data_IF_803091507691
#
_entry.id   IF_803091507691
#
_cell.length_a   1.000
_cell.length_b   1.000
_cell.length_c   1.000
_cell.angle_alpha   90.00
_cell.angle_beta   90.00
_cell.angle_gamma   90.00
#
_symmetry.space_group_name_H-M   'P 1'
#
loop_
_entity.id
_entity.type
_entity.pdbx_description
1 polymer ?
#
# COMPACT_ATOMS: atom_id res chain seq x y z
N UNK A 1 -5.72 -17.51 10.18
CA UNK A 1 -5.73 -17.88 11.47
C UNK A 1 -3.89 -17.35 11.76
N UNK A 2 -2.94 -18.27 11.81
CA UNK A 2 -1.57 -17.49 11.57
C UNK A 2 -1.15 -16.06 11.28
N UNK A 3 -1.32 -15.75 9.79
CA UNK A 3 -1.42 -14.07 9.42
C UNK A 3 -1.76 -13.04 10.19
N UNK A 4 -3.42 -13.41 11.01
CA UNK A 4 -3.66 -12.72 11.72
C UNK A 4 -3.26 -12.45 13.29
N UNK A 5 -2.85 -13.73 13.86
CA UNK A 5 -2.25 -14.30 15.35
C UNK A 5 -0.94 -13.46 14.60
N UNK A 6 -0.03 -12.85 14.02
CA UNK A 6 1.17 -12.66 13.66
C UNK A 6 1.77 -10.96 13.12
N UNK A 7 0.52 -10.42 12.36
CA UNK A 7 0.44 -9.51 12.00
C UNK A 7 -0.81 -8.47 12.13
N UNK A 8 -1.68 -8.88 12.53
CA UNK A 8 -3.14 -8.44 12.61
C UNK A 8 -3.15 -7.41 14.25
N UNK A 9 -2.68 -6.75 14.76
CA UNK A 9 -2.60 -5.77 16.08
C UNK A 9 -4.17 -6.21 16.56
N UNK A 10 -5.42 -5.54 15.62
CA UNK A 10 -6.68 -5.77 16.01
C UNK A 10 -7.60 -6.46 16.31
N UNK A 11 -6.93 -7.93 15.36
CA UNK A 11 -7.58 -8.88 15.73
C UNK A 11 -7.41 -9.72 17.09
N UNK A 12 -8.36 -9.56 18.29
CA UNK A 12 -7.72 -10.70 19.50
C UNK A 12 -7.62 -12.09 18.90
N UNK A 13 -6.65 -12.65 19.61
CA UNK A 13 -5.86 -13.95 19.38
C UNK A 13 -7.19 -14.88 19.53
N UNK A 14 -8.18 -14.73 20.54
CA UNK A 14 -9.14 -15.95 20.74
C UNK A 14 -10.14 -15.79 19.73
N UNK A 15 -9.94 -14.89 18.79
CA UNK A 15 -11.32 -14.94 17.92
C UNK A 15 -10.02 -15.00 16.73
N UNK A 16 -9.39 -14.75 16.26
CA UNK A 16 -8.42 -15.63 15.30
C UNK A 16 -8.43 -17.14 15.13
N UNK A 17 -8.20 -17.34 16.73
CA UNK A 17 -8.29 -19.05 17.06
C UNK A 17 -9.66 -19.64 16.51
N UNK A 18 -10.55 -19.12 17.38
CA UNK A 18 -12.07 -19.23 17.11
C UNK A 18 -12.39 -19.71 15.42
N UNK A 19 -12.34 -18.79 14.85
CA UNK A 19 -13.15 -18.53 13.58
C UNK A 19 -11.91 -19.82 13.00
N UNK A 20 -10.91 -19.86 12.74
CA UNK A 20 -9.90 -20.84 12.17
C UNK A 20 -10.58 -21.95 12.48
N UNK A 21 -10.54 -22.34 13.50
CA UNK A 21 -11.23 -23.71 13.88
C UNK A 21 -12.94 -23.98 13.11
N UNK A 22 -13.62 -23.34 13.47
CA UNK A 22 -14.61 -23.04 12.82
C UNK A 22 -14.84 -22.84 10.96
N UNK A 23 -14.13 -22.70 11.00
CA UNK A 23 -13.54 -22.85 9.13
C UNK A 23 -13.20 -24.33 8.85
N UNK A 24 -12.59 -24.76 9.79
CA UNK A 24 -11.94 -26.16 9.48
C UNK A 24 -13.26 -26.82 9.91
N UNK A 25 -14.27 -26.62 10.42
CA UNK A 25 -15.51 -27.37 10.94
C UNK A 25 -16.38 -27.19 10.12
N UNK A 26 -16.84 -26.01 9.21
CA UNK A 26 -17.58 -25.55 8.18
C UNK A 26 -16.89 -26.29 6.90
N UNK A 27 -15.96 -27.08 6.66
CA UNK A 27 -15.24 -27.91 5.70
C UNK A 27 -15.17 -29.00 5.92
N UNK A 28 -15.81 -29.57 6.96
CA UNK A 28 -16.40 -30.64 7.39
C UNK A 28 -14.88 -31.47 8.03
N UNK A 29 -13.96 -30.95 8.15
CA UNK A 29 -12.79 -31.62 8.94
C UNK A 29 -12.19 -31.74 9.85
N UNK A 30 -13.44 -32.18 10.71
CA UNK A 30 -14.03 -32.09 12.51
C UNK A 30 -12.96 -32.54 13.43
N UNK A 31 -11.89 -33.89 12.67
CA UNK A 31 -10.66 -34.17 13.46
C UNK A 31 -9.49 -32.87 13.40
N UNK A 32 -9.66 -32.44 12.21
CA UNK A 32 -8.23 -31.45 12.22
C UNK A 32 -8.60 -30.42 13.25
N UNK A 33 -9.38 -30.08 13.73
CA UNK A 33 -9.74 -29.02 14.55
C UNK A 33 -9.04 -29.09 15.62
N UNK A 34 -8.95 -29.85 16.55
CA UNK A 34 -8.04 -29.75 17.56
C UNK A 34 -6.60 -29.54 17.24
N UNK A 35 -6.00 -30.29 16.47
CA UNK A 35 -4.41 -30.12 15.76
C UNK A 35 -4.64 -28.37 15.09
N UNK A 36 -5.71 -27.81 14.65
CA UNK A 36 -5.21 -26.39 14.06
C UNK A 36 -5.60 -25.38 15.48
N UNK A 37 -6.43 -25.72 16.78
CA UNK A 37 -6.31 -25.28 17.60
C UNK A 37 -5.30 -25.11 18.36
N UNK A 38 -4.60 -26.51 18.55
CA UNK A 38 -3.18 -26.59 19.15
C UNK A 38 -2.10 -25.71 18.31
N UNK A 39 -1.92 -25.74 17.70
CA UNK A 39 -1.18 -25.54 16.89
C UNK A 39 -1.11 -23.96 16.77
N UNK A 40 -2.42 -23.33 16.71
CA UNK A 40 -2.29 -21.29 16.58
C UNK A 40 -2.31 -21.00 18.35
N UNK A 41 -2.78 -21.91 18.99
CA UNK A 41 -2.18 -21.69 20.55
C UNK A 41 -0.92 -21.49 20.37
N UNK A 42 -0.26 -22.68 20.41
CA UNK A 42 1.55 -22.50 20.40
C UNK A 42 2.05 -21.37 19.84
N UNK A 43 1.28 -20.78 18.87
CA UNK A 43 2.21 -19.43 18.16
C UNK A 43 2.24 -18.16 19.04
N UNK A 44 1.07 -18.35 19.46
CA UNK A 44 0.84 -17.26 20.85
C UNK A 44 1.34 -17.32 22.41
N UNK A 45 2.35 -18.37 22.63
CA UNK A 45 2.87 -18.82 23.46
C UNK A 45 4.07 -18.91 23.68
N UNK A 46 4.53 -19.57 22.45
CA UNK A 46 6.37 -19.64 22.01
C UNK A 46 6.50 -18.53 21.03
N UNK A 47 7.83 -17.46 21.37
CA UNK A 47 8.19 -17.17 20.00
C UNK A 47 8.80 -18.06 19.11
N UNK A 48 7.93 -17.38 17.65
CA UNK A 48 8.52 -18.24 16.99
C UNK A 48 9.87 -17.66 16.33
N UNK A 49 11.57 -18.32 16.82
CA UNK A 49 12.69 -18.33 16.40
C UNK A 49 12.57 -18.35 14.61
N UNK A 50 12.84 -17.66 13.39
CA UNK A 50 12.65 -17.58 11.98
C UNK A 50 14.78 -17.56 12.18
N UNK A 51 14.71 -19.10 11.65
CA UNK A 51 15.99 -19.54 11.25
C UNK A 51 16.25 -18.65 9.42
N UNK A 52 17.12 -18.29 9.21
CA UNK A 52 17.48 -17.99 8.27
C UNK A 52 18.86 -18.51 7.77
N UNK A 53 18.79 -18.66 5.75
CA UNK A 53 20.02 -19.17 5.74
C UNK A 53 21.18 -18.19 5.44
N UNK A 54 20.52 -16.90 4.95
CA UNK A 54 21.93 -16.37 4.84
C UNK A 54 21.02 -14.53 4.31
N UNK A 55 22.03 -13.58 4.73
CA UNK A 55 20.86 -12.33 5.00
C UNK A 55 19.84 -11.74 4.18
N UNK A 56 20.25 -12.61 2.54
CA UNK A 56 19.31 -11.99 1.66
C UNK A 56 18.08 -12.81 1.61
N UNK A 57 18.00 -14.48 2.31
CA UNK A 57 16.91 -14.94 2.70
C UNK A 57 16.33 -14.11 4.09
N UNK A 58 16.76 -13.79 5.01
CA UNK A 58 16.56 -13.51 6.10
C UNK A 58 15.13 -11.56 5.66
N UNK A 59 16.16 -10.97 4.75
CA UNK A 59 15.44 -9.77 4.19
C UNK A 59 14.11 -9.94 2.92
N UNK A 60 14.45 -11.60 2.53
CA UNK A 60 13.06 -11.64 1.73
C UNK A 60 11.80 -12.39 2.37
N UNK A 61 12.18 -13.26 3.89
CA UNK A 61 10.97 -13.11 4.60
C UNK A 61 10.45 -12.25 5.18
N UNK A 62 11.16 -11.23 5.90
CA UNK A 62 11.13 -10.14 6.57
C UNK A 62 10.29 -9.05 5.49
N UNK A 63 10.41 -8.94 4.46
CA UNK A 63 10.21 -8.01 4.05
C UNK A 63 8.55 -8.03 2.79
N UNK A 64 8.93 -10.07 2.51
CA UNK A 64 7.91 -10.41 1.49
C UNK A 64 8.15 -9.54 0.09
N UNK A 65 9.48 -10.18 -0.17
CA UNK A 65 10.09 -9.65 -1.61
C UNK A 65 10.71 -11.28 -1.98
N UNK A 66 10.35 -11.69 -3.37
CA UNK A 66 11.13 -12.95 -3.46
C UNK A 66 12.43 -12.36 -4.05
N UNK A 67 13.20 -13.20 -3.74
CA UNK A 67 14.68 -13.57 -3.56
C UNK A 67 15.07 -13.23 -4.93
N UNK A 68 14.98 -13.10 -6.11
CA UNK A 68 15.27 -12.78 -7.38
C UNK A 68 15.28 -11.32 -7.50
N UNK A 69 14.21 -10.71 -7.16
CA UNK A 69 13.31 -9.26 -7.00
C UNK A 69 14.83 -8.52 -6.31
N UNK A 70 15.15 -8.85 -4.48
CA UNK A 70 15.83 -8.74 -4.70
C UNK A 70 17.87 -8.67 -5.07
N UNK A 71 17.88 -10.09 -5.38
CA UNK A 71 19.16 -9.59 -6.01
C UNK A 71 19.37 -8.93 -7.23
N UNK A 72 18.50 -8.48 -7.59
CA UNK A 72 17.87 -7.37 -8.94
C UNK A 72 18.38 -6.06 -8.29
N UNK A 73 17.80 -5.96 -7.03
CA UNK A 73 17.79 -4.55 -6.56
C UNK A 73 19.37 -4.02 -6.42
N UNK A 74 19.86 -5.31 -5.95
CA UNK A 74 20.98 -5.54 -5.02
C UNK A 74 22.07 -5.17 -6.30
N UNK A 75 21.86 -5.87 -7.34
CA UNK A 75 22.91 -5.92 -8.45
C UNK A 75 23.08 -4.11 -8.99
N UNK A 76 21.63 -3.32 -9.05
CA UNK A 76 21.44 -1.98 -9.66
C UNK A 76 21.67 -1.12 -8.87
N UNK A 77 21.25 -1.27 -7.32
CA UNK A 77 21.32 -0.17 -6.09
C UNK A 77 22.56 -0.33 -5.03
N UNK A 78 22.52 -1.68 -4.81
CA UNK A 78 23.95 -2.02 -3.86
C UNK A 78 22.76 -2.17 -2.77
N UNK A 79 23.15 -3.23 -1.82
CA UNK A 79 22.70 -3.81 -0.53
C UNK A 79 22.03 -2.81 0.07
N UNK A 80 22.66 -2.05 0.75
CA UNK A 80 22.19 -0.83 1.70
C UNK A 80 20.67 -0.48 1.07
N UNK A 81 20.88 -0.25 -0.35
CA UNK A 81 19.53 0.86 -0.79
C UNK A 81 18.31 -0.38 -1.04
N UNK A 82 19.01 -1.13 -1.74
CA UNK A 82 17.68 -1.92 -1.99
C UNK A 82 17.10 -3.35 -0.63
N UNK A 83 17.74 -2.75 0.64
CA UNK A 83 17.11 -3.55 1.54
C UNK A 83 16.02 -2.11 1.82
N UNK A 84 16.49 -0.57 1.96
CA UNK A 84 15.54 0.54 2.21
C UNK A 84 14.46 0.32 1.73
N UNK A 85 14.38 0.00 -0.19
CA UNK A 85 13.50 0.19 -1.10
C UNK A 85 12.52 -1.26 0.08
N UNK A 86 13.01 -2.16 -0.40
CA UNK A 86 12.20 -3.29 0.26
C UNK A 86 11.43 -2.95 1.27
N UNK A 87 12.39 -2.55 2.54
CA UNK A 87 11.08 -1.84 3.87
C UNK A 87 9.95 -1.47 3.61
N UNK A 88 10.38 -0.26 2.61
CA UNK A 88 9.90 1.33 2.22
C UNK A 88 8.45 0.94 1.55
N UNK A 89 8.74 -0.45 0.87
CA UNK A 89 7.73 -0.88 -0.40
C UNK A 89 6.55 -1.42 0.81
N UNK A 90 6.56 -1.79 2.43
CA UNK A 90 6.13 -2.31 3.34
C UNK A 90 5.32 -1.52 4.18
N UNK A 91 5.86 -0.51 4.09
CA UNK A 91 5.19 0.96 4.85
C UNK A 91 3.71 0.95 4.21
N UNK A 92 2.92 1.83 4.97
CA UNK A 92 1.78 2.26 4.87
C UNK A 92 1.57 3.78 4.00
N UNK A 93 1.54 3.37 2.46
CA UNK A 93 2.13 4.90 1.65
C UNK A 93 0.71 5.58 2.58
N UNK A 94 1.53 7.07 2.38
CA UNK A 94 0.20 8.64 2.73
C UNK A 94 -0.75 8.07 0.94
N UNK A 95 -1.69 8.96 1.16
CA UNK A 95 -2.57 9.43 0.32
C UNK A 95 -2.24 10.78 -0.39
N UNK A 96 -1.80 10.27 -1.62
CA UNK A 96 -1.79 11.52 -2.64
C UNK A 96 -2.96 11.97 -3.34
N UNK A 97 -3.14 13.12 -3.65
CA UNK A 97 -4.27 13.93 -4.79
C UNK A 97 -3.90 15.22 -5.28
N UNK A 98 -4.29 15.37 -5.99
CA UNK A 98 -4.45 17.07 -6.84
C UNK A 98 -5.49 17.29 -6.96
N UNK A 99 -5.65 18.86 -7.04
CA UNK A 99 -6.68 19.73 -7.37
C UNK A 99 -7.41 19.54 -8.78
N UNK A 100 -8.51 19.61 -9.26
CA UNK A 100 -9.02 19.61 -10.33
C UNK A 100 -9.30 20.83 -10.88
N UNK A 101 -9.31 20.76 -12.42
CA UNK A 101 -9.73 22.16 -12.47
C UNK A 101 -11.21 22.75 -12.46
N UNK A 102 -11.91 22.31 -11.60
CA UNK A 102 -13.32 22.38 -11.26
C UNK A 102 -12.96 23.01 -9.79
N UNK A 103 -12.00 23.32 -9.64
CA UNK A 103 -11.74 23.58 -8.00
C UNK A 103 -11.76 25.44 -8.18
N UNK A 104 -12.84 25.52 -7.17
CA UNK A 104 -12.76 27.33 -7.04
C UNK A 104 -11.59 27.83 -5.96
N UNK A 105 -11.43 29.10 -5.74
CA UNK A 105 -10.60 29.59 -4.67
C UNK A 105 -10.94 29.38 -3.38
N UNK A 106 -12.34 29.34 -3.11
CA UNK A 106 -12.70 29.18 -1.73
C UNK A 106 -12.74 27.63 -0.83
N UNK A 107 -11.49 26.89 -2.06
CA UNK A 107 -10.85 25.16 -1.30
C UNK A 107 -9.55 25.84 -1.30
N UNK A 108 -8.78 26.55 -1.23
CA UNK A 108 -7.45 26.80 -1.43
C UNK A 108 -7.01 26.45 0.19
N UNK A 109 -7.67 27.86 0.88
CA UNK A 109 -7.37 27.92 2.21
C UNK A 109 -7.68 26.35 3.28
N UNK A 110 -8.55 25.70 2.59
CA UNK A 110 -8.96 24.15 3.00
C UNK A 110 -8.22 23.10 2.72
N UNK A 111 -7.20 23.07 1.37
CA UNK A 111 -6.07 22.51 0.79
C UNK A 111 -4.89 23.00 1.75
N UNK A 112 -4.71 24.02 2.10
CA UNK A 112 -3.33 24.77 2.66
C UNK A 112 -3.16 23.93 4.28
N UNK A 113 -3.84 22.92 4.27
CA UNK A 113 -4.12 21.89 5.57
C UNK A 113 -3.09 20.84 5.26
N UNK A 114 -2.73 20.17 4.31
CA UNK A 114 -2.40 19.41 3.20
C UNK A 114 -0.72 19.44 3.20
N UNK A 115 -0.31 18.69 3.27
CA UNK A 115 1.40 18.22 3.09
C UNK A 115 1.75 18.54 1.42
N UNK A 116 2.44 19.08 1.04
CA UNK A 116 3.02 19.57 -0.51
C UNK A 116 3.78 18.49 -0.38
N UNK A 117 3.69 17.87 -1.68
CA UNK A 117 4.62 16.98 -2.14
C UNK A 117 5.89 17.92 -2.65
N UNK A 118 7.15 16.86 -2.26
CA UNK A 118 8.37 17.19 -2.54
C UNK A 118 8.83 17.30 -4.09
N UNK A 119 8.13 16.64 -4.71
CA UNK A 119 8.53 16.14 -5.96
C UNK A 119 7.49 16.02 -6.81
N UNK A 120 6.45 16.36 -7.08
CA UNK A 120 5.20 17.06 -7.55
C UNK A 120 4.67 18.20 -7.65
N UNK A 121 4.70 19.49 -8.10
CA UNK A 121 4.22 21.05 -7.59
C UNK A 121 2.42 20.19 -7.99
N UNK A 122 1.56 21.25 -6.70
CA UNK A 122 0.21 20.94 -7.02
C UNK A 122 -0.42 19.46 -6.45
N UNK A 123 0.74 18.49 -6.07
CA UNK A 123 0.10 17.49 -5.42
C UNK A 123 0.49 17.55 -4.02
N UNK A 124 -0.88 17.20 -3.20
CA UNK A 124 -1.07 17.18 -2.12
C UNK A 124 -1.14 15.62 -1.20
N UNK A 125 -0.70 15.55 -0.19
CA UNK A 125 -0.47 14.20 0.35
C UNK A 125 -1.21 14.67 2.52
N UNK A 126 -1.44 13.35 2.55
CA UNK A 126 -2.37 12.82 3.62
C UNK A 126 -2.13 11.67 4.19
N UNK A 127 -1.98 11.60 5.45
CA UNK A 127 -1.58 10.07 5.92
C UNK A 127 -2.75 9.26 6.21
N UNK A 128 -4.20 9.84 5.78
CA UNK A 128 -5.26 8.76 4.99
C UNK A 128 -6.61 9.87 4.84
N UNK A 129 -7.13 8.26 4.12
CA UNK A 129 -8.20 9.56 3.50
C UNK A 129 -9.09 9.65 4.59
N UNK A 130 -9.77 11.39 4.62
CA UNK A 130 -10.88 11.29 6.05
C UNK A 130 -12.07 11.92 5.05
N UNK A 131 -12.84 11.64 5.83
CA UNK A 131 -14.69 12.20 5.29
C UNK A 131 -14.73 13.31 4.51
N UNK A 132 -13.73 14.29 5.18
CA UNK A 132 -13.75 15.86 3.67
C UNK A 132 -12.98 15.22 2.75
N UNK A 133 -11.85 14.62 2.68
CA UNK A 133 -11.42 14.53 1.65
C UNK A 133 -12.40 13.49 0.48
N UNK A 134 -13.19 12.89 0.90
CA UNK A 134 -13.90 11.94 0.40
C UNK A 134 -14.98 12.75 -0.32
N UNK A 135 -15.64 13.67 0.44
CA UNK A 135 -16.61 14.74 -0.41
C UNK A 135 -15.82 15.96 -1.12
N UNK A 136 -14.76 15.93 -0.72
CA UNK A 136 -14.29 16.77 -2.05
C UNK A 136 -13.82 16.10 -3.28
N UNK A 137 -13.99 15.04 -3.09
CA UNK A 137 -13.14 13.88 -3.90
C UNK A 137 -14.80 13.88 -5.00
N UNK A 138 -15.88 13.69 -4.26
CA UNK A 138 -16.99 12.96 -4.43
C UNK A 138 -17.94 14.54 -5.58
N UNK A 139 -17.69 15.71 -4.73
CA UNK A 139 -18.00 16.75 -5.63
C UNK A 139 -17.11 17.44 -6.82
N UNK A 140 -16.26 16.42 -7.19
CA UNK A 140 -14.88 16.48 -8.22
C UNK A 140 -13.82 17.93 -7.94
N UNK A 141 -13.27 17.93 -6.86
CA UNK A 141 -12.73 19.09 -6.33
C UNK A 141 -11.46 18.98 -6.43
N UNK A 142 -11.35 17.33 -5.95
CA UNK A 142 -10.13 16.26 -6.03
C UNK A 142 -9.89 15.47 -6.56
N UNK A 143 -8.84 15.07 -7.22
CA UNK A 143 -8.79 13.45 -7.40
C UNK A 143 -7.65 12.65 -6.58
N UNK A 144 -7.76 11.20 -5.91
CA UNK A 144 -6.69 10.72 -6.18
C UNK A 144 -5.83 10.24 -6.80
N UNK A 145 -4.25 10.41 -6.73
CA UNK A 145 -3.87 9.98 -7.92
C UNK A 145 -2.50 10.56 -7.39
N UNK A 146 -1.55 8.79 -7.13
CA UNK A 146 -0.19 8.45 -6.90
C UNK A 146 1.01 9.60 -7.06
N UNK A 147 1.45 9.99 -6.61
CA UNK A 147 2.76 11.31 -7.21
C UNK A 147 3.54 10.62 -7.93
N UNK A 148 4.17 9.14 -7.85
CA UNK A 148 4.41 8.99 -9.20
C UNK A 148 3.50 8.53 -10.66
N UNK A 149 2.41 8.70 -10.61
CA UNK A 149 1.19 8.69 -11.41
C UNK A 149 1.07 9.62 -11.58
N UNK A 150 1.28 10.99 -10.72
CA UNK A 150 1.21 12.52 -11.69
C UNK A 150 2.40 13.16 -12.35
N UNK A 151 3.68 12.74 -11.67
CA UNK A 151 4.78 12.56 -12.64
C UNK A 151 4.99 12.16 -14.03
N UNK A 152 4.42 10.83 -14.13
CA UNK A 152 4.38 10.32 -15.66
C UNK A 152 3.28 11.30 -16.45
N UNK A 153 2.37 11.46 -15.73
CA UNK A 153 1.21 12.21 -16.79
C UNK A 153 2.00 14.04 -16.71
N UNK A 154 3.04 14.33 -15.99
CA UNK A 154 3.87 15.53 -16.50
C UNK A 154 4.99 15.44 -17.06
N UNK A 155 5.50 14.38 -17.11
CA UNK A 155 6.58 14.20 -18.29
C UNK A 155 6.47 14.26 -19.56
N UNK A 156 5.13 14.13 -19.69
CA UNK A 156 5.14 14.56 -20.88
C UNK A 156 4.32 15.90 -21.69
N UNK A 157 6.09 16.49 -22.13
CA UNK A 157 6.04 17.65 -22.60
C UNK A 157 4.53 18.18 -24.20
N UNK A 158 3.43 18.38 -23.67
CA UNK A 158 2.64 18.94 -23.78
C UNK A 158 2.32 20.96 -24.57
N UNK A 159 1.99 20.75 -25.40
CA UNK A 159 1.59 22.57 -25.86
C UNK A 159 -0.02 22.79 -26.50
N UNK A 160 -0.30 23.63 -26.35
CA UNK A 160 -1.75 24.12 -26.56
C UNK A 160 -1.67 24.05 -27.71
N UNK A 161 -2.82 22.52 -28.34
CA UNK A 161 -3.35 22.29 -29.47
C UNK A 161 -2.79 21.03 -30.29
N UNK A 162 -1.82 20.45 -29.34
CA UNK A 162 -1.27 18.85 -29.86
C UNK A 162 -2.60 17.84 -29.19
N UNK A 163 -2.35 17.16 -30.51
CA UNK A 163 -3.63 15.69 -30.61
C UNK A 163 -2.87 14.60 -29.17
N UNK A 164 -3.19 14.14 -28.63
CA UNK A 164 -3.05 13.31 -27.53
C UNK A 164 -3.89 11.77 -27.60
N UNK A 165 -3.06 10.77 -28.23
CA UNK A 165 -3.72 9.04 -27.67
C UNK A 165 -3.46 8.70 -26.78
N UNK A 166 -3.85 8.53 -25.51
CA UNK A 166 -3.64 7.65 -24.04
C UNK A 166 -4.08 6.26 -24.44
N UNK A 167 -3.50 5.36 -25.27
CA UNK A 167 -3.87 3.72 -25.16
C UNK A 167 -3.81 3.21 -23.90
N UNK A 168 -3.66 3.65 -22.83
CA UNK A 168 -4.46 2.83 -21.63
C UNK A 168 -4.59 3.81 -20.72
N UNK A 169 -5.63 4.43 -20.91
CA UNK A 169 -6.60 5.34 -20.69
C UNK A 169 -7.74 5.35 -19.10
N UNK A 170 -7.60 3.64 -18.94
CA UNK A 170 -8.94 3.68 -18.09
C UNK A 170 -7.67 3.43 -16.44
N UNK A 171 -8.12 3.92 -15.44
CA UNK A 171 -9.68 4.79 -15.50
C UNK A 171 -9.42 6.11 -15.68
N UNK A 172 -8.20 6.78 -16.24
CA UNK A 172 -8.75 8.02 -17.01
C UNK A 172 -7.50 9.11 -15.90
N UNK A 173 -7.33 8.67 -15.15
CA UNK A 173 -6.22 9.66 -14.00
C UNK A 173 -4.79 10.31 -14.67
N UNK A 174 -4.25 9.88 -16.02
CA UNK A 174 -3.37 9.98 -16.61
C UNK A 174 -3.40 11.29 -17.47
N UNK A 175 -4.81 10.37 -18.29
CA UNK A 175 -5.61 11.44 -19.42
C UNK A 175 -6.30 12.63 -18.65
N UNK A 176 -6.62 12.73 -17.80
CA UNK A 176 -7.29 13.83 -16.85
C UNK A 176 -6.49 15.00 -15.90
N UNK A 177 -5.00 14.40 -16.44
CA UNK A 177 -3.79 15.49 -16.03
C UNK A 177 -2.87 15.97 -16.88
N UNK A 178 -3.25 15.51 -17.54
CA UNK A 178 -2.51 16.26 -19.30
C UNK A 178 -3.63 17.21 -19.75
#
# INVERSE_FOLDING_TARGET
GLYQLLFLDRVPDHAAINESVELVKRAKKFSASGFVNAILRRVTREETLLEFVDDLDRLSIETSHPRWLLERWIAQFGEDEAAEIAYANNEIPTVAFRQTCNSTDSINEQLELFRSSEFVDGCLLSERITPELRDLESNGRIYFQDEASQLVARSVELKAGDSVLDVCASPGSKTTAI
#
